data_IF_437517503113
#
_entry.id   IF_437517503113
#
_cell.length_a   1.000
_cell.length_b   1.000
_cell.length_c   1.000
_cell.angle_alpha   90.00
_cell.angle_beta   90.00
_cell.angle_gamma   90.00
#
_symmetry.space_group_name_H-M   'P 1'
#
loop_
_entity.id
_entity.type
_entity.pdbx_description
1 polymer ?
#
# COMPACT_ATOMS: atom_id res chain seq x y z
N UNK A 1 9.72 -5.85 -13.58
CA UNK A 1 10.32 -5.91 -12.40
C UNK A 1 10.79 -7.05 -11.71
N UNK A 2 11.76 -7.15 -10.40
CA UNK A 2 12.08 -7.87 -10.06
C UNK A 2 11.23 -8.46 -8.79
N UNK A 3 11.64 -9.81 -8.28
CA UNK A 3 10.72 -10.02 -7.10
C UNK A 3 11.82 -9.56 -5.91
N UNK A 4 12.72 -9.20 -5.52
CA UNK A 4 13.47 -7.94 -4.31
C UNK A 4 12.95 -7.23 -4.32
N UNK A 5 12.90 -6.41 -5.37
CA UNK A 5 12.04 -4.78 -5.55
C UNK A 5 10.42 -4.76 -5.28
N UNK A 6 9.96 -5.73 -5.67
CA UNK A 6 8.22 -6.25 -5.03
C UNK A 6 8.16 -6.35 -3.97
N UNK A 7 9.12 -7.50 -3.10
CA UNK A 7 9.28 -7.88 -1.53
C UNK A 7 9.30 -6.59 -0.69
N UNK A 8 10.45 -5.69 -1.16
CA UNK A 8 10.97 -4.06 -0.49
C UNK A 8 10.07 -3.24 -0.60
N UNK A 9 8.91 -3.21 -1.53
CA UNK A 9 8.05 -1.90 -1.99
C UNK A 9 7.04 -2.43 -1.08
N UNK A 10 6.62 -4.32 -1.10
CA UNK A 10 5.73 -4.36 -0.46
C UNK A 10 5.73 -3.92 1.24
N UNK A 11 6.81 -4.43 1.54
CA UNK A 11 7.69 -4.19 3.32
C UNK A 11 6.96 -2.55 3.54
N UNK A 12 7.78 -1.88 2.50
CA UNK A 12 7.94 -0.37 2.46
C UNK A 12 6.60 0.14 3.12
N UNK A 13 5.76 -0.30 2.06
CA UNK A 13 4.45 0.26 1.96
C UNK A 13 3.69 0.19 3.20
N UNK A 14 3.43 -1.32 3.60
CA UNK A 14 2.91 -1.86 4.42
C UNK A 14 3.25 -1.10 5.81
N UNK A 15 4.98 -1.03 6.33
CA UNK A 15 5.38 -0.03 7.23
C UNK A 15 4.79 1.24 7.53
N UNK A 16 4.54 1.78 5.98
CA UNK A 16 3.76 3.17 6.23
C UNK A 16 2.55 3.43 5.75
N UNK A 17 1.67 2.64 5.81
CA UNK A 17 0.56 2.01 6.32
C UNK A 17 0.03 1.58 7.32
N UNK A 18 1.09 0.69 8.01
CA UNK A 18 0.59 0.96 9.77
C UNK A 18 1.08 2.09 10.36
N UNK A 19 1.81 2.82 10.20
CA UNK A 19 2.27 3.98 10.98
C UNK A 19 1.09 5.09 10.66
N UNK A 20 0.84 5.49 9.19
CA UNK A 20 -0.35 5.99 9.44
C UNK A 20 -1.48 5.29 9.86
N UNK A 21 -2.05 4.16 10.18
CA UNK A 21 -3.12 3.81 10.81
C UNK A 21 -2.95 4.35 12.97
N UNK A 22 -2.05 4.48 12.75
CA UNK A 22 -1.66 4.70 14.39
C UNK A 22 -2.06 6.26 14.67
N UNK A 23 -2.18 7.06 13.61
CA UNK A 23 -2.62 8.37 13.39
C UNK A 23 -4.11 8.03 13.66
N UNK A 24 -4.59 7.52 12.98
CA UNK A 24 -6.35 7.92 12.96
C UNK A 24 -6.57 8.11 14.45
N UNK A 25 -6.35 7.36 15.19
CA UNK A 25 -6.41 7.38 16.96
C UNK A 25 -6.22 8.80 17.23
N UNK A 26 -7.34 9.44 17.50
CA UNK A 26 -8.09 10.78 18.35
C UNK A 26 -7.60 11.66 17.00
N UNK A 27 -7.96 11.72 15.56
CA UNK A 27 -8.14 12.38 14.77
C UNK A 27 -9.50 12.87 14.58
N UNK A 28 -9.80 14.33 14.15
CA UNK A 28 -10.64 15.03 13.77
C UNK A 28 -11.56 13.90 12.74
N UNK A 29 -12.61 13.67 12.43
CA UNK A 29 -13.57 12.84 11.55
C UNK A 29 -13.29 13.28 10.09
N UNK A 30 -13.27 14.48 9.87
CA UNK A 30 -12.57 14.86 8.47
C UNK A 30 -11.22 14.81 8.09
N UNK A 31 -10.35 14.93 9.03
CA UNK A 31 -9.11 14.68 8.60
C UNK A 31 -8.77 13.00 8.62
N UNK A 32 -9.41 12.47 9.57
CA UNK A 32 -9.75 10.93 9.99
C UNK A 32 -9.77 10.19 7.96
N UNK A 33 -10.67 11.04 7.45
CA UNK A 33 -11.44 10.26 6.29
C UNK A 33 -10.91 10.39 4.80
N UNK A 34 -9.63 11.68 5.11
CA UNK A 34 -8.97 11.88 4.29
C UNK A 34 -7.48 11.53 4.02
N UNK A 35 -7.14 11.01 5.67
CA UNK A 35 -6.31 9.80 5.56
C UNK A 35 -6.64 8.51 5.45
N UNK A 36 -7.69 7.87 5.50
CA UNK A 36 -8.25 6.81 4.97
C UNK A 36 -8.51 6.50 3.82
N UNK A 37 -8.75 7.47 2.95
CA UNK A 37 -8.50 7.57 1.49
C UNK A 37 -7.05 7.15 1.07
N UNK A 38 -6.66 8.16 1.35
CA UNK A 38 -5.22 8.25 1.14
C UNK A 38 -4.64 6.86 1.18
N UNK A 39 -4.96 6.20 2.50
CA UNK A 39 -4.23 4.79 2.72
C UNK A 39 -4.95 3.33 1.64
N UNK A 40 -6.32 3.97 1.37
CA UNK A 40 -6.75 3.04 0.50
C UNK A 40 -6.46 3.50 -0.87
N UNK A 41 -6.13 4.79 -1.54
CA UNK A 41 -5.14 4.98 -2.60
C UNK A 41 -3.39 3.90 -2.63
N UNK A 42 -3.16 4.15 -1.32
CA UNK A 42 -1.56 3.46 -1.81
C UNK A 42 -1.46 1.84 -1.39
N UNK A 43 -2.85 1.77 -0.63
CA UNK A 43 -3.22 0.23 -0.97
C UNK A 43 -3.43 -0.21 -2.00
N UNK A 44 -4.57 -0.11 -3.12
CA UNK A 44 -4.72 -0.26 -4.24
C UNK A 44 -3.42 -0.27 -5.29
N UNK A 45 -2.37 0.39 -5.33
CA UNK A 45 -1.70 0.81 -6.29
C UNK A 45 -0.35 -0.73 -5.46
N UNK A 46 -0.48 -0.74 -4.52
CA UNK A 46 0.43 -1.93 -4.24
C UNK A 46 -0.05 -3.36 -4.80
N UNK A 47 -1.49 -3.43 -4.19
CA UNK A 47 -2.28 -4.64 -4.89
C UNK A 47 -2.27 -4.97 -6.78
N UNK A 48 -1.88 -3.70 -7.38
CA UNK A 48 -1.92 -3.67 -9.13
C UNK A 48 -0.47 -3.80 -8.92
N UNK A 49 0.33 -3.59 -8.23
CA UNK A 49 2.40 -3.61 -8.33
C UNK A 49 2.16 -5.19 -8.44
N UNK A 50 1.65 -6.13 -7.70
CA UNK A 50 1.73 -7.03 -7.01
C UNK A 50 1.38 -8.36 -7.97
N UNK A 51 -0.22 -7.68 -8.65
CA UNK A 51 -0.56 -8.59 -10.15
C UNK A 51 0.28 -8.18 -11.16
N UNK A 52 0.40 -7.21 -11.29
CA UNK A 52 1.26 -6.94 -12.72
C UNK A 52 2.33 -8.02 -12.29
N UNK A 53 3.01 -7.87 -11.15
CA UNK A 53 4.09 -9.20 -11.12
C UNK A 53 3.41 -10.46 -11.59
N UNK A 54 2.70 -11.06 -10.78
CA UNK A 54 2.28 -12.51 -10.90
C UNK A 54 1.84 -12.30 -12.35
N UNK A 55 1.70 -11.76 -13.26
CA UNK A 55 1.00 -11.24 -14.63
C UNK A 55 2.64 -11.68 -15.36
N UNK A 56 3.09 -11.12 -14.84
CA UNK A 56 4.72 -11.34 -15.89
C UNK A 56 4.96 -12.59 -15.54
N UNK A 57 5.03 -13.14 -14.06
CA UNK A 57 5.66 -14.80 -14.11
C UNK A 57 4.56 -15.70 -14.62
N UNK A 58 3.42 -15.49 -15.08
CA UNK A 58 2.65 -16.37 -15.78
C UNK A 58 2.62 -16.28 -17.02
N UNK A 59 3.46 -15.42 -18.11
CA UNK A 59 3.17 -14.97 -19.09
C UNK A 59 4.68 -15.41 -19.71
N UNK A 60 5.86 -16.06 -18.80
CA UNK A 60 6.95 -16.83 -19.47
C UNK A 60 6.97 -18.26 -19.07
#
# INVERSE_FOLDING_TARGET
MTLDTLIHDVNSKCASLKDAAALLRGMPAAEAKELLDLMTRQALGLADSIKDYEEELTAR
#
